data_IF_150110458074
#
_entry.id   IF_150110458074
#
_cell.length_a   1.000
_cell.length_b   1.000
_cell.length_c   1.000
_cell.angle_alpha   90.00
_cell.angle_beta   90.00
_cell.angle_gamma   90.00
#
_symmetry.space_group_name_H-M   'P 1'
#
loop_
_entity.id
_entity.type
_entity.pdbx_description
1 polymer ?
#
# COMPACT_ATOMS: atom_id res chain seq x y z
N UNK A 1 -1.32 -21.52 -5.85
CA UNK A 1 -2.34 -20.31 -6.01
C UNK A 1 -0.48 -19.51 -6.04
N UNK A 2 -0.81 -18.32 -6.63
CA UNK A 2 0.33 -17.24 -6.42
C UNK A 2 0.47 -16.75 -5.12
N UNK A 3 1.43 -16.18 -4.38
CA UNK A 3 1.41 -15.47 -3.01
C UNK A 3 1.08 -13.85 -4.04
N UNK A 4 0.18 -13.08 -2.87
CA UNK A 4 -0.62 -11.48 -3.34
C UNK A 4 0.92 -10.67 -3.03
N UNK A 5 0.78 -9.67 -3.72
CA UNK A 5 2.22 -8.94 -3.78
C UNK A 5 1.57 -8.17 -3.14
N UNK A 6 2.71 -7.01 -2.14
CA UNK A 6 2.90 -6.09 -1.34
C UNK A 6 3.55 -4.93 -1.89
N UNK A 7 3.18 -3.64 -2.03
CA UNK A 7 3.92 -2.56 -2.89
C UNK A 7 4.16 -1.83 -1.23
N UNK A 8 5.40 -1.40 -1.09
CA UNK A 8 5.87 -0.56 0.32
C UNK A 8 6.35 0.78 -0.29
N UNK A 9 5.87 2.12 -0.09
CA UNK A 9 5.83 3.04 -1.23
C UNK A 9 6.77 3.57 0.03
N UNK A 10 6.79 3.75 1.07
CA UNK A 10 7.61 4.44 2.60
C UNK A 10 8.56 3.61 3.48
N UNK A 11 9.83 4.00 3.68
CA UNK A 11 10.29 3.42 4.78
C UNK A 11 9.75 3.03 5.98
N UNK A 12 9.95 1.56 6.21
CA UNK A 12 9.50 1.05 7.41
C UNK A 12 10.23 0.49 7.81
N UNK A 13 10.31 -0.23 8.77
CA UNK A 13 11.06 -1.25 10.04
C UNK A 13 11.01 -2.40 8.69
N UNK A 14 12.73 -3.00 9.10
CA UNK A 14 12.85 -4.25 8.42
C UNK A 14 12.15 -5.34 9.16
N UNK A 15 11.77 -5.03 10.49
CA UNK A 15 11.08 -6.31 10.85
C UNK A 15 9.66 -6.67 10.66
N UNK A 16 9.07 -5.41 10.04
CA UNK A 16 7.40 -5.17 9.03
C UNK A 16 7.88 -5.69 8.12
N UNK A 17 8.99 -5.60 7.04
CA UNK A 17 9.11 -6.33 6.26
C UNK A 17 9.25 -8.22 6.08
N UNK A 18 9.97 -8.62 7.32
CA UNK A 18 10.01 -10.04 7.44
C UNK A 18 8.93 -10.56 7.85
N UNK A 19 8.28 -9.82 8.65
CA UNK A 19 6.69 -10.25 9.15
C UNK A 19 5.64 -10.34 7.83
N UNK A 20 5.80 -9.85 6.92
CA UNK A 20 4.87 -9.45 5.87
C UNK A 20 5.12 -10.94 4.98
N UNK A 21 6.62 -10.97 4.87
CA UNK A 21 6.95 -12.06 3.77
C UNK A 21 6.88 -13.57 4.18
N UNK A 22 7.06 -13.74 5.70
CA UNK A 22 7.42 -15.27 6.57
C UNK A 22 6.53 -16.03 5.61
N UNK A 23 7.44 -17.20 5.82
CA UNK A 23 6.83 -18.15 5.26
C UNK A 23 6.22 -18.00 3.23
N UNK A 24 6.56 -17.31 3.25
CA UNK A 24 6.21 -16.74 1.22
C UNK A 24 4.93 -16.28 1.62
N UNK A 25 4.47 -16.20 2.64
CA UNK A 25 2.65 -15.19 2.79
C UNK A 25 2.72 -14.19 1.39
N UNK A 26 3.53 -13.32 1.29
CA UNK A 26 3.29 -12.20 0.17
C UNK A 26 4.81 -11.73 0.06
N UNK A 27 4.57 -11.59 -1.90
CA UNK A 27 5.86 -10.84 -2.41
C UNK A 27 5.67 -9.45 -1.98
N UNK A 28 6.88 -9.09 -1.17
CA UNK A 28 6.95 -7.92 -0.93
C UNK A 28 7.92 -6.51 -1.85
N UNK A 29 7.55 -6.07 -2.44
CA UNK A 29 8.18 -4.68 -3.32
C UNK A 29 8.41 -3.40 -2.23
N UNK A 30 9.25 -3.61 -2.40
CA UNK A 30 9.83 -2.29 -1.64
C UNK A 30 10.24 -1.03 -2.69
N UNK A 31 9.87 0.01 -3.02
CA UNK A 31 10.46 1.05 -3.46
C UNK A 31 9.77 2.80 -2.68
N UNK A 32 10.69 3.31 -2.29
CA UNK A 32 10.40 4.39 -1.64
C UNK A 32 10.58 5.90 -2.59
N UNK A 33 10.08 6.84 -2.38
CA UNK A 33 10.19 8.43 -2.92
C UNK A 33 9.55 8.93 -4.36
N UNK A 34 8.88 7.36 -4.73
CA UNK A 34 7.80 7.72 -6.01
C UNK A 34 6.93 8.84 -6.06
N UNK A 35 7.08 9.66 -6.79
CA UNK A 35 5.84 10.24 -7.46
C UNK A 35 4.69 9.69 -7.58
N UNK A 36 3.37 10.24 -7.45
CA UNK A 36 2.24 9.95 -7.78
C UNK A 36 2.18 8.78 -8.68
N UNK A 37 2.32 9.66 -10.21
CA UNK A 37 2.46 8.84 -11.18
C UNK A 37 3.33 7.98 -11.17
N UNK A 38 4.35 7.98 -10.91
CA UNK A 38 5.71 6.78 -10.86
C UNK A 38 4.45 5.46 -9.79
N UNK A 39 3.98 5.79 -8.81
CA UNK A 39 3.35 4.71 -8.35
C UNK A 39 1.87 4.36 -8.79
N UNK A 40 1.68 5.20 -9.37
CA UNK A 40 0.27 4.74 -9.82
C UNK A 40 0.24 3.93 -11.38
N UNK A 41 1.71 3.98 -12.15
CA UNK A 41 1.53 3.07 -12.80
C UNK A 41 2.30 1.65 -12.90
N UNK A 42 3.23 1.87 -11.51
CA UNK A 42 4.06 0.61 -10.65
C UNK A 42 3.09 -0.69 -9.91
N UNK A 43 1.50 -0.01 -9.25
CA UNK A 43 0.68 -0.16 -8.75
C UNK A 43 -0.42 -1.13 -8.93
N UNK A 44 -0.50 -1.29 -10.29
CA UNK A 44 -1.43 -1.90 -11.10
C UNK A 44 -1.78 -3.54 -10.49
N UNK A 45 -0.72 -3.98 -9.63
CA UNK A 45 -0.93 -5.59 -10.00
C UNK A 45 -0.53 -6.01 -8.23
N UNK A 46 -0.72 -4.91 -7.57
CA UNK A 46 -0.90 -5.28 -6.18
C UNK A 46 -1.81 -5.40 -5.44
N UNK A 47 -1.83 -6.18 -4.49
CA UNK A 47 -3.12 -6.75 -3.75
C UNK A 47 -2.92 -5.60 -2.53
N UNK A 48 -1.83 -5.31 -1.61
CA UNK A 48 -1.69 -4.13 -0.62
C UNK A 48 -0.48 -3.27 -1.23
N UNK A 49 -0.95 -2.30 -0.52
CA UNK A 49 0.18 -0.79 -0.30
C UNK A 49 0.33 -0.46 1.36
N UNK A 50 1.86 -0.29 1.14
CA UNK A 50 2.06 -0.18 3.02
C UNK A 50 2.58 1.53 2.63
N UNK A 51 2.12 2.18 3.52
CA UNK A 51 3.35 3.78 3.61
C UNK A 51 3.33 4.44 4.85
N UNK A 52 3.46 5.11 5.17
CA UNK A 52 3.83 5.80 6.31
C UNK A 52 3.13 7.66 5.91
N UNK A 53 3.92 8.73 6.26
CA UNK A 53 3.35 10.07 6.49
C UNK A 53 3.83 11.03 5.03
N UNK A 54 4.51 9.79 4.15
CA UNK A 54 5.37 10.69 2.85
C UNK A 54 4.06 10.50 1.79
N UNK A 55 4.20 9.26 0.86
CA UNK A 55 3.29 9.06 0.30
C UNK A 55 1.85 9.60 0.59
N UNK A 56 1.11 10.16 -0.37
CA UNK A 56 -0.28 10.39 -0.47
C UNK A 56 -1.11 9.63 -1.00
N UNK A 57 -1.93 8.95 -1.17
CA UNK A 57 -2.94 7.83 -1.30
C UNK A 57 -4.50 8.86 -1.95
N UNK A 58 -3.93 9.03 -3.44
CA UNK A 58 -4.98 9.88 -4.08
C UNK A 58 -6.44 8.74 -4.92
N UNK A 59 -7.11 9.51 -5.23
CA UNK A 59 -7.85 9.10 -6.24
C UNK A 59 -7.43 8.24 -7.25
N UNK A 60 -6.05 9.05 -8.01
CA UNK A 60 -5.44 8.64 -9.06
C UNK A 60 -4.50 7.09 -8.31
N UNK A 61 -3.77 6.97 -7.61
CA UNK A 61 -3.29 5.98 -7.20
C UNK A 61 -4.05 4.81 -7.12
N UNK A 62 -5.28 5.13 -6.34
CA UNK A 62 -6.40 3.90 -6.23
C UNK A 62 -7.34 3.38 -7.43
N UNK A 63 -7.39 4.55 -8.35
CA UNK A 63 -8.33 3.96 -9.79
C UNK A 63 -7.05 3.13 -10.44
N UNK A 64 -5.70 3.77 -10.61
CA UNK A 64 -4.66 2.53 -11.30
C UNK A 64 -4.25 1.45 -10.64
N UNK A 65 -4.58 0.96 -9.33
CA UNK A 65 -4.45 0.15 -8.56
C UNK A 65 -5.60 -1.03 -8.62
N UNK A 66 -5.77 -1.96 -9.80
CA UNK A 66 -6.36 -2.75 -10.28
C UNK A 66 -7.01 -3.87 -9.09
N UNK A 67 -5.81 -4.41 -8.75
CA UNK A 67 -5.76 -5.37 -7.25
C UNK A 67 -5.73 -4.97 -6.61
N UNK A 68 -5.82 -4.02 -5.93
CA UNK A 68 -5.27 -3.29 -4.23
C UNK A 68 -6.51 -3.54 -3.70
N UNK A 69 -6.92 -4.25 -2.39
CA UNK A 69 -7.91 -4.80 -1.60
C UNK A 69 -7.77 -3.89 -0.28
N UNK A 70 -6.37 -3.35 -0.37
CA UNK A 70 -6.00 -2.89 1.51
C UNK A 70 -5.11 -1.70 1.32
N UNK A 71 -4.95 -0.89 2.11
CA UNK A 71 -3.85 0.40 2.30
C UNK A 71 -3.33 0.24 4.00
N UNK A 72 -2.41 0.30 4.47
CA UNK A 72 -1.76 0.19 5.80
C UNK A 72 -1.25 1.45 5.65
N UNK A 73 -1.38 2.29 6.32
CA UNK A 73 -0.17 2.93 7.22
C UNK A 73 0.18 2.74 8.51
N UNK A 74 1.46 2.55 8.53
CA UNK A 74 2.19 2.72 9.60
C UNK A 74 2.31 3.58 10.34
N UNK A 75 1.48 4.26 11.08
CA UNK A 75 1.23 5.47 11.85
C UNK A 75 -0.43 5.06 12.55
N UNK A 76 -0.61 6.36 13.14
CA UNK A 76 -2.14 6.29 13.86
C UNK A 76 -3.06 7.23 13.26
N UNK A 77 -2.79 8.53 12.25
CA UNK A 77 -3.56 9.24 11.67
C UNK A 77 -4.03 8.21 9.95
N UNK A 78 -4.88 8.80 9.13
CA UNK A 78 -5.06 7.93 7.87
C UNK A 78 -5.20 9.39 6.76
N UNK A 79 -4.64 10.45 7.46
CA UNK A 79 -5.18 11.97 6.45
C UNK A 79 -5.07 11.85 5.46
N UNK A 80 -3.29 11.21 4.82
CA UNK A 80 -2.69 11.15 3.78
C UNK A 80 -3.52 10.28 2.85
N UNK A 81 -4.71 9.51 3.24
CA UNK A 81 -5.10 8.52 2.00
C UNK A 81 -6.73 9.43 1.80
N UNK A 82 -6.92 8.94 0.40
CA UNK A 82 -8.50 9.29 0.32
C UNK A 82 -9.77 8.26 0.83
N UNK A 83 -9.91 8.29 1.79
CA UNK A 83 -10.52 6.97 2.32
C UNK A 83 -11.92 6.51 1.47
N UNK A 84 -12.36 7.82 1.23
CA UNK A 84 -13.61 7.94 0.86
C UNK A 84 -13.90 7.13 -0.34
N UNK A 85 -12.74 7.13 -1.31
CA UNK A 85 -12.19 7.12 -3.03
C UNK A 85 -12.24 5.01 -2.48
N UNK A 86 -11.04 5.07 -1.46
CA UNK A 86 -10.83 3.33 -1.17
C UNK A 86 -12.20 2.68 -0.75
N UNK A 87 -12.90 3.34 0.21
CA UNK A 87 -14.21 2.67 0.64
C UNK A 87 -15.51 2.30 -0.58
N UNK A 88 -15.40 3.19 -1.41
CA UNK A 88 -16.15 3.11 -2.36
C UNK A 88 -15.65 2.03 -3.56
N UNK A 89 -14.72 1.82 -3.62
CA UNK A 89 -13.48 1.05 -4.22
C UNK A 89 -13.62 -0.60 -3.81
N UNK A 90 -13.95 -0.52 -2.45
CA UNK A 90 -13.87 -1.98 -1.50
C UNK A 90 -12.58 -2.07 -1.13
N UNK A 91 -12.02 -1.15 -1.19
CA UNK A 91 -10.37 -1.16 -0.45
C UNK A 91 -10.47 -0.35 0.91
N UNK A 92 -9.78 -1.69 1.53
CA UNK A 92 -10.19 -1.09 3.33
C UNK A 92 -8.49 -0.72 3.60
N UNK A 93 -9.07 0.24 4.36
CA UNK A 93 -7.66 1.30 5.31
C UNK A 93 -7.63 1.07 6.21
N UNK A 94 -6.11 0.72 6.66
CA UNK A 94 -6.09 0.21 8.34
C UNK A 94 -4.69 1.14 9.03
N UNK A 95 -4.38 1.14 10.17
CA UNK A 95 -3.57 2.22 11.09
C UNK A 95 -2.92 1.48 12.28
N UNK A 96 -2.17 1.61 12.65
CA UNK A 96 -1.60 1.22 14.05
C UNK A 96 -1.83 2.57 14.56
N UNK A 97 -3.04 2.49 15.62
CA UNK A 97 -2.93 3.27 16.81
C UNK A 97 -1.36 3.41 17.84
#
# INVERSE_FOLDING_TARGET
MSSPKVFIADSISQRGIDELTRDGALEAKVQTGLSETQLAEAIADFAALIIRSQTKVTAKILNAAKKLRVVGRAGVGVDNVDVEIATRRGVVVLNAP
#
